data_IF_631145698760
#
_entry.id   IF_631145698760
#
_cell.length_a   1.000
_cell.length_b   1.000
_cell.length_c   1.000
_cell.angle_alpha   90.00
_cell.angle_beta   90.00
_cell.angle_gamma   90.00
#
_symmetry.space_group_name_H-M   'P 1'
#
loop_
_entity.id
_entity.type
_entity.pdbx_description
1 polymer ?
#
# COMPACT_ATOMS: atom_id res chain seq x y z
N UNK A 1 5.91 -20.05 -20.50
CA UNK A 1 5.14 -20.78 -19.04
C UNK A 1 4.65 -21.52 -18.67
N UNK A 2 3.70 -22.72 -18.56
CA UNK A 2 2.62 -23.32 -18.77
C UNK A 2 2.29 -24.01 -17.29
N UNK A 3 1.22 -23.60 -16.66
CA UNK A 3 0.39 -24.13 -15.75
C UNK A 3 -0.37 -24.89 -15.56
N UNK A 4 -0.62 -25.92 -15.25
CA UNK A 4 -1.69 -27.19 -15.52
C UNK A 4 -2.20 -27.35 -14.10
N UNK A 5 -3.51 -26.94 -13.73
CA UNK A 5 -4.52 -27.69 -12.56
C UNK A 5 -5.36 -28.22 -12.56
N UNK A 6 -5.45 -29.19 -12.01
CA UNK A 6 -6.71 -30.34 -11.90
C UNK A 6 -8.06 -29.62 -11.55
N UNK A 7 -8.26 -28.43 -10.83
CA UNK A 7 -9.25 -27.59 -10.75
C UNK A 7 -8.47 -26.19 -10.57
N UNK A 8 -9.11 -25.17 -11.35
CA UNK A 8 -8.91 -23.81 -11.10
C UNK A 8 -10.49 -22.90 -10.93
N UNK A 9 -10.08 -21.63 -10.17
CA UNK A 9 -11.00 -21.19 -9.84
C UNK A 9 -10.57 -19.88 -10.98
N UNK A 10 -11.68 -20.07 -12.38
CA UNK A 10 -11.88 -18.86 -13.17
C UNK A 10 -13.06 -17.51 -13.19
N UNK A 11 -13.02 -16.97 -13.70
CA UNK A 11 -14.09 -15.64 -13.70
C UNK A 11 -15.50 -16.23 -13.71
N UNK A 12 -15.69 -17.01 -14.69
CA UNK A 12 -16.67 -18.35 -14.39
C UNK A 12 -17.23 -18.96 -13.14
N UNK A 13 -16.24 -19.67 -12.50
CA UNK A 13 -16.62 -20.33 -11.96
C UNK A 13 -15.16 -21.53 -11.76
N UNK A 14 -15.65 -22.62 -11.00
CA UNK A 14 -15.13 -23.57 -10.95
C UNK A 14 -14.58 -24.41 -12.29
N UNK A 15 -13.35 -24.64 -12.74
CA UNK A 15 -13.03 -25.31 -14.13
C UNK A 15 -12.12 -26.95 -13.59
N UNK A 16 -12.06 -27.68 -14.62
CA UNK A 16 -11.39 -28.63 -14.29
C UNK A 16 -10.79 -29.12 -15.45
N UNK A 17 -9.31 -29.32 -15.08
CA UNK A 17 -8.24 -30.01 -16.32
C UNK A 17 -7.81 -28.69 -17.02
N UNK A 18 -7.40 -27.94 -16.68
CA UNK A 18 -7.44 -25.69 -16.55
C UNK A 18 -5.92 -26.14 -17.08
N UNK A 19 -5.87 -25.43 -18.38
CA UNK A 19 -3.87 -25.05 -18.66
C UNK A 19 -4.21 -23.71 -18.94
N UNK A 20 -3.31 -23.15 -18.26
CA UNK A 20 -2.96 -21.84 -18.47
C UNK A 20 -1.51 -21.45 -18.86
N UNK A 21 -1.27 -20.85 -19.99
CA UNK A 21 -0.02 -20.08 -20.40
C UNK A 21 0.16 -18.57 -20.09
N UNK A 22 1.32 -18.81 -19.72
CA UNK A 22 2.13 -17.37 -19.07
C UNK A 22 3.10 -16.78 -19.88
N UNK A 23 2.89 -15.69 -20.94
CA UNK A 23 4.33 -15.33 -21.85
C UNK A 23 4.45 -13.97 -21.06
N UNK A 24 5.80 -13.14 -20.78
CA UNK A 24 6.25 -12.14 -20.51
C UNK A 24 5.39 -11.59 -19.13
N UNK A 25 5.07 -12.60 -18.39
CA UNK A 25 4.09 -12.43 -16.94
C UNK A 25 3.00 -12.16 -16.96
N UNK A 26 2.49 -12.46 -18.00
CA UNK A 26 0.75 -12.44 -18.05
C UNK A 26 0.48 -13.59 -18.66
N UNK A 27 -1.38 -13.73 -18.23
CA UNK A 27 -1.93 -14.88 -19.07
C UNK A 27 -1.92 -14.79 -20.32
N UNK A 28 -1.60 -15.34 -21.00
CA UNK A 28 -1.85 -15.62 -22.56
C UNK A 28 -2.98 -16.06 -22.95
N UNK A 29 -3.02 -17.49 -22.26
CA UNK A 29 -4.33 -18.04 -22.49
C UNK A 29 -4.64 -19.25 -21.39
N UNK A 30 -6.22 -19.19 -21.22
CA UNK A 30 -6.78 -19.89 -20.37
C UNK A 30 -7.74 -21.29 -21.41
N UNK A 31 -7.68 -22.59 -21.36
CA UNK A 31 -8.40 -23.78 -21.86
C UNK A 31 -8.80 -24.62 -20.57
N UNK A 32 -9.18 -25.61 -21.39
CA UNK A 32 -9.45 -26.79 -20.55
C UNK A 32 -9.59 -27.90 -21.27
N UNK A 33 -9.47 -29.03 -20.39
CA UNK A 33 -9.99 -30.40 -20.72
C UNK A 33 -8.49 -31.13 -21.42
N UNK A 34 -7.47 -30.71 -21.18
CA UNK A 34 -6.09 -30.76 -22.06
C UNK A 34 -5.51 -31.93 -21.10
N UNK A 35 -4.52 -32.72 -21.71
CA UNK A 35 -3.78 -33.38 -20.76
C UNK A 35 -2.68 -32.70 -20.43
N UNK A 36 -1.95 -32.79 -18.63
CA UNK A 36 -1.31 -32.15 -18.16
C UNK A 36 0.22 -32.13 -18.50
N UNK A 37 0.28 -30.80 -18.70
CA UNK A 37 1.45 -30.26 -19.40
C UNK A 37 1.80 -28.86 -18.55
N UNK A 38 3.33 -28.99 -18.52
CA UNK A 38 4.32 -27.95 -17.77
C UNK A 38 3.98 -28.44 -16.36
N UNK A 39 3.69 -27.01 -15.53
CA UNK A 39 3.84 -26.95 -14.04
C UNK A 39 2.66 -27.01 -13.69
N UNK A 40 2.46 -28.47 -13.05
CA UNK A 40 1.10 -29.23 -12.03
C UNK A 40 0.60 -28.99 -11.35
N UNK A 41 -0.40 -28.66 -10.76
CA UNK A 41 -1.29 -28.00 -9.61
C UNK A 41 -2.34 -28.82 -9.29
N UNK A 42 -2.85 -29.11 -8.11
CA UNK A 42 -4.17 -29.87 -7.53
C UNK A 42 -5.15 -28.71 -7.50
N UNK A 43 -4.68 -27.50 -7.03
CA UNK A 43 -5.64 -26.41 -7.34
C UNK A 43 -5.24 -25.17 -7.48
N UNK A 44 -5.42 -24.18 -8.30
CA UNK A 44 -5.52 -22.76 -8.82
C UNK A 44 -6.28 -22.28 -8.13
N UNK A 45 -5.89 -20.73 -7.39
CA UNK A 45 -6.49 -19.60 -7.18
C UNK A 45 -6.12 -17.90 -7.93
N UNK A 46 -6.62 -17.22 -7.87
CA UNK A 46 -6.24 -16.06 -7.47
C UNK A 46 -5.82 -15.62 -6.62
N UNK A 47 -4.36 -15.08 -6.88
CA UNK A 47 -4.13 -14.53 -5.69
C UNK A 47 -4.60 -13.69 -5.05
N UNK A 48 -4.95 -13.55 -3.63
CA UNK A 48 -5.87 -12.35 -3.12
C UNK A 48 -4.80 -11.01 -3.20
N UNK A 49 -5.33 -9.87 -2.99
CA UNK A 49 -4.41 -8.35 -2.54
C UNK A 49 -5.07 -8.02 -1.57
N UNK A 50 -3.74 -7.31 -0.33
CA UNK A 50 -4.77 -6.83 0.49
C UNK A 50 -4.96 -5.49 0.32
N UNK A 51 -6.16 -4.86 0.66
CA UNK A 51 -6.56 -4.31 0.64
C UNK A 51 -6.84 -3.01 1.57
N UNK A 52 -6.23 -3.21 2.31
CA UNK A 52 -5.73 -2.57 3.60
C UNK A 52 -4.64 -2.53 4.07
N UNK A 53 -3.42 -1.72 4.25
CA UNK A 53 -1.91 -1.79 4.53
C UNK A 53 -1.52 0.11 4.88
N UNK A 54 -0.71 -0.20 5.87
CA UNK A 54 0.03 0.95 6.25
C UNK A 54 1.24 0.35 6.87
N UNK A 55 2.26 0.29 5.85
CA UNK A 55 3.37 -1.12 5.67
C UNK A 55 4.53 -0.15 7.32
N UNK A 56 4.76 0.89 7.05
CA UNK A 56 5.10 1.66 7.94
C UNK A 56 4.98 0.93 9.34
N UNK A 57 3.55 0.29 9.98
CA UNK A 57 3.35 -0.19 10.97
C UNK A 57 3.45 -1.45 11.24
N UNK A 58 3.96 -2.44 10.14
CA UNK A 58 4.88 -3.49 10.45
C UNK A 58 5.93 -3.65 11.76
N UNK A 59 6.52 -2.40 11.58
CA UNK A 59 7.62 -1.86 12.53
C UNK A 59 7.18 -2.25 14.11
N UNK A 60 6.65 -2.11 14.42
CA UNK A 60 5.85 -2.22 15.73
C UNK A 60 5.00 -3.57 15.67
N UNK A 61 5.37 -4.34 15.44
CA UNK A 61 4.91 -6.30 15.50
C UNK A 61 5.49 -6.91 17.06
N UNK A 62 4.31 -7.08 17.57
CA UNK A 62 5.29 -7.66 19.12
C UNK A 62 5.38 -6.98 20.14
N UNK A 63 4.84 -4.96 19.43
CA UNK A 63 5.28 -4.78 20.43
C UNK A 63 3.77 -3.44 21.29
N UNK A 64 2.47 -4.07 20.04
CA UNK A 64 1.15 -3.27 20.36
C UNK A 64 0.37 -5.03 20.87
N UNK A 65 0.39 -5.50 20.80
CA UNK A 65 -0.33 -6.68 21.02
C UNK A 65 -0.05 -7.37 22.25
N UNK A 66 0.82 -6.88 22.86
CA UNK A 66 1.14 -7.65 24.70
C UNK A 66 -0.11 -6.29 25.42
N UNK A 67 -0.72 -6.62 26.20
CA UNK A 67 -1.72 -5.93 26.78
C UNK A 67 -0.80 -5.50 28.91
N UNK A 68 -0.55 -4.18 28.44
CA UNK A 68 -0.34 -3.57 29.53
C UNK A 68 -0.54 -3.85 30.72
N UNK A 69 -0.63 -3.36 32.13
CA UNK A 69 -0.51 -3.11 33.63
C UNK A 69 -2.30 -2.48 33.42
N UNK A 70 -2.74 -1.49 32.25
CA UNK A 70 -3.45 -0.56 31.99
C UNK A 70 -4.84 -0.93 31.20
N UNK A 71 -5.74 -0.06 31.23
CA UNK A 71 -6.65 -0.36 30.12
C UNK A 71 -5.70 0.23 28.62
N UNK A 72 -5.10 -0.62 27.30
CA UNK A 72 -5.13 -0.34 26.41
C UNK A 72 -6.06 0.33 25.64
N UNK A 73 -5.85 1.38 24.86
CA UNK A 73 -6.66 1.99 24.01
C UNK A 73 -6.00 2.32 23.01
N UNK A 74 -6.96 2.54 21.99
CA UNK A 74 -6.41 3.28 20.34
C UNK A 74 -5.67 4.42 21.14
N UNK A 75 -5.82 5.19 21.67
CA UNK A 75 -4.45 6.48 22.26
C UNK A 75 -3.13 5.72 23.03
N UNK A 76 -3.54 4.53 23.31
CA UNK A 76 -1.74 4.20 24.05
C UNK A 76 -1.36 3.16 22.76
N UNK A 77 -1.78 2.95 21.71
CA UNK A 77 -1.24 2.15 20.38
C UNK A 77 -0.84 3.69 19.85
N UNK A 78 -1.52 4.70 19.48
CA UNK A 78 -1.37 5.82 19.06
C UNK A 78 0.17 6.49 19.42
N UNK A 79 -0.14 7.05 21.08
CA UNK A 79 1.62 6.94 21.18
C UNK A 79 3.08 6.47 21.24
N UNK A 80 2.57 5.01 21.42
CA UNK A 80 3.58 4.47 20.96
C UNK A 80 4.31 4.58 19.14
N UNK A 81 2.82 4.66 18.38
CA UNK A 81 2.97 4.38 17.21
C UNK A 81 3.91 6.22 16.48
N UNK A 82 3.38 7.33 17.40
CA UNK A 82 4.14 8.34 17.14
C UNK A 82 5.72 8.30 17.62
N UNK A 83 6.11 7.64 18.68
CA UNK A 83 7.63 7.45 19.48
C UNK A 83 8.05 6.73 17.82
N UNK A 84 7.86 5.73 17.55
CA UNK A 84 8.27 5.47 16.51
C UNK A 84 8.49 6.23 15.19
N UNK A 85 7.39 7.26 14.53
CA UNK A 85 7.69 8.06 14.03
C UNK A 85 8.38 8.98 14.23
N UNK A 86 9.10 9.11 15.57
CA UNK A 86 10.19 9.73 15.70
C UNK A 86 12.14 9.77 14.99
N UNK A 87 11.71 8.14 14.46
CA UNK A 87 12.95 7.54 14.52
C UNK A 87 13.10 7.14 13.11
N UNK A 88 11.71 6.63 12.06
CA UNK A 88 11.85 6.25 11.17
C UNK A 88 12.57 6.91 10.01
N UNK A 89 13.70 6.67 9.08
CA UNK A 89 14.01 7.28 8.05
C UNK A 89 13.68 6.61 7.38
N UNK A 90 13.62 7.30 5.57
CA UNK A 90 13.36 7.16 4.54
C UNK A 90 13.74 5.78 4.18
N UNK A 91 14.81 4.92 4.35
CA UNK A 91 15.44 4.06 4.26
C UNK A 91 14.93 2.89 5.10
N UNK A 92 14.46 3.66 6.46
CA UNK A 92 13.89 2.36 7.41
C UNK A 92 12.46 1.70 6.76
N UNK A 93 11.97 3.22 6.11
CA UNK A 93 10.31 3.23 5.36
C UNK A 93 10.14 2.02 4.14
N UNK A 94 11.67 1.94 3.48
CA UNK A 94 11.43 1.04 2.49
C UNK A 94 11.81 -0.44 2.68
N UNK A 95 12.20 -0.37 3.72
CA UNK A 95 12.99 -1.78 4.76
C UNK A 95 11.52 -2.78 5.23
N UNK A 96 11.24 -1.88 6.10
CA UNK A 96 9.64 -2.14 7.08
C UNK A 96 8.73 -2.58 5.44
N UNK A 97 8.71 -1.68 4.41
CA UNK A 97 7.67 -1.95 3.42
C UNK A 97 8.12 -3.10 2.67
N UNK A 98 9.27 -3.42 2.10
CA UNK A 98 9.92 -4.36 2.01
C UNK A 98 9.90 -5.84 2.37
N UNK A 99 10.07 -6.00 3.88
CA UNK A 99 9.52 -7.40 4.51
C UNK A 99 8.21 -7.66 4.92
N UNK A 100 7.09 -6.02 4.75
CA UNK A 100 5.83 -6.34 5.14
C UNK A 100 5.30 -7.23 3.74
N UNK A 101 5.62 -6.64 2.46
CA UNK A 101 5.51 -7.34 0.91
C UNK A 101 5.94 -8.89 0.90
N UNK A 102 7.41 -9.46 1.55
CA UNK A 102 7.32 -10.48 1.11
C UNK A 102 6.53 -11.34 2.29
N UNK A 103 6.36 -11.02 3.39
CA UNK A 103 5.22 -11.63 4.48
C UNK A 103 4.23 -11.80 3.89
N UNK A 104 3.63 -11.37 3.44
CA UNK A 104 2.28 -11.01 2.44
C UNK A 104 2.42 -11.85 1.15
N UNK A 105 3.31 -12.20 0.55
CA UNK A 105 3.61 -13.00 -0.47
C UNK A 105 3.72 -14.08 0.10
N UNK A 106 4.88 -14.60 0.83
CA UNK A 106 4.58 -15.93 1.84
C UNK A 106 3.12 -16.69 2.05
N UNK A 107 2.75 -15.61 2.44
CA UNK A 107 1.11 -15.58 2.66
C UNK A 107 0.21 -16.02 1.58
N UNK A 108 0.80 -15.89 0.21
CA UNK A 108 -0.31 -16.06 -0.40
C UNK A 108 -0.49 -14.42 -1.36
N UNK A 109 -0.43 -13.49 -0.99
CA UNK A 109 -1.12 -12.43 -1.43
C UNK A 109 0.15 -12.15 -2.63
N UNK A 110 -0.86 -11.13 -3.72
CA UNK A 110 -0.10 -10.49 -4.97
C UNK A 110 0.40 -9.29 -4.76
N UNK A 111 -0.31 -8.87 -3.98
CA UNK A 111 -0.35 -6.84 -3.86
C UNK A 111 -0.58 -6.18 -3.03
N UNK A 112 -0.89 -5.21 -2.58
CA UNK A 112 -1.73 -4.57 -1.78
C UNK A 112 -1.72 -2.64 -2.76
N UNK A 113 -2.83 -2.64 -1.04
CA UNK A 113 -3.53 -1.36 -1.61
C UNK A 113 -2.75 -0.33 -0.03
N UNK A 114 -1.68 0.18 -0.74
CA UNK A 114 -0.93 1.17 0.73
C UNK A 114 -1.68 2.58 0.75
N UNK A 115 -2.29 2.63 1.44
CA UNK A 115 -3.02 4.14 2.44
C UNK A 115 -1.80 4.41 2.91
N UNK A 116 -0.49 5.10 2.58
CA UNK A 116 0.01 5.66 3.16
C UNK A 116 -0.22 7.41 2.95
N UNK A 117 0.28 7.42 4.56
CA UNK A 117 0.22 8.72 4.99
C UNK A 117 1.45 9.37 5.60
N UNK A 118 2.70 8.85 5.76
CA UNK A 118 3.81 9.23 6.18
C UNK A 118 4.83 9.90 5.14
N UNK A 119 4.63 11.26 5.40
CA UNK A 119 4.96 12.22 3.97
C UNK A 119 6.03 12.75 4.19
N UNK A 120 6.63 13.04 5.76
CA UNK A 120 7.42 14.52 5.67
C UNK A 120 8.53 13.66 6.72
N UNK A 121 9.71 14.73 6.51
CA UNK A 121 10.71 14.62 7.97
C UNK A 121 10.15 14.57 9.46
N UNK A 122 10.81 14.21 10.40
CA UNK A 122 10.66 14.49 11.70
C UNK A 122 10.68 16.12 11.87
N UNK A 123 9.49 16.50 12.65
CA UNK A 123 9.11 17.77 13.30
C UNK A 123 8.18 18.34 11.72
N UNK A 124 8.32 17.73 10.88
CA UNK A 124 7.11 18.19 9.43
C UNK A 124 8.31 19.09 8.39
N UNK A 125 7.93 19.47 7.76
CA UNK A 125 8.61 20.15 6.52
C UNK A 125 8.22 19.37 5.11
N UNK A 126 9.18 19.31 4.34
CA UNK A 126 9.56 18.89 3.41
C UNK A 126 10.94 18.29 2.92
N UNK A 127 10.75 16.73 2.38
CA UNK A 127 11.91 16.70 1.92
C UNK A 127 12.39 16.92 0.47
N UNK A 128 13.67 17.03 0.16
CA UNK A 128 13.57 18.20 -0.68
C UNK A 128 12.89 17.52 -2.46
N UNK A 129 12.55 16.03 -2.72
CA UNK A 129 11.78 15.28 -3.37
C UNK A 129 10.40 15.44 -2.12
N UNK A 130 9.34 16.03 -2.95
CA UNK A 130 8.24 15.70 -1.68
C UNK A 130 7.45 14.53 -1.43
N UNK A 131 8.03 13.33 -3.02
CA UNK A 131 7.61 12.42 -2.52
C UNK A 131 8.58 10.90 -2.29
N UNK A 132 9.58 11.61 -1.69
CA UNK A 132 10.79 10.67 -1.24
C UNK A 132 9.83 9.61 -0.21
N UNK A 133 9.13 9.53 0.52
CA UNK A 133 8.50 8.41 1.04
C UNK A 133 7.61 7.53 0.48
N UNK A 134 7.57 7.94 -0.80
CA UNK A 134 6.47 7.02 -1.82
C UNK A 134 7.71 6.42 -2.88
N UNK A 135 8.81 7.16 -3.52
CA UNK A 135 9.62 6.61 -3.79
C UNK A 135 10.26 5.37 -3.08
N UNK A 136 10.28 5.58 -1.75
CA UNK A 136 10.55 4.52 -0.84
C UNK A 136 9.69 2.97 -0.80
N UNK A 137 8.53 3.41 -1.00
CA UNK A 137 7.80 2.41 -1.14
C UNK A 137 7.26 1.78 -2.51
N UNK A 138 7.48 2.53 -3.40
CA UNK A 138 7.43 2.13 -4.53
C UNK A 138 9.03 1.28 -5.24
N UNK A 139 10.19 2.04 -4.48
CA UNK A 139 11.09 0.57 -4.55
C UNK A 139 11.59 -0.56 -3.77
N UNK A 140 10.45 -0.15 -2.10
CA UNK A 140 9.97 -1.73 -1.76
C UNK A 140 9.01 -2.80 -2.72
N UNK A 141 8.00 -1.89 -3.50
CA UNK A 141 7.58 -3.14 -4.33
C UNK A 141 8.37 -3.06 -5.73
N UNK A 142 9.28 -2.31 -6.21
CA UNK A 142 10.40 -3.47 -7.52
C UNK A 142 11.16 -3.97 -7.04
N UNK A 143 11.48 -3.98 -5.62
CA UNK A 143 12.46 -5.34 -4.98
C UNK A 143 12.02 -6.08 -5.15
N UNK A 144 10.74 -6.17 -4.12
CA UNK A 144 9.64 -7.53 -4.13
C UNK A 144 8.52 -7.98 -5.16
N UNK A 145 9.09 -7.33 -6.26
CA UNK A 145 7.70 -8.08 -7.52
C UNK A 145 6.59 -8.07 -7.36
N UNK A 146 6.24 -7.13 -5.55
CA UNK A 146 4.73 -6.98 -5.54
C UNK A 146 4.20 -6.00 -5.91
N UNK A 147 2.79 -6.71 -6.11
CA UNK A 147 1.90 -5.58 -6.99
C UNK A 147 1.33 -4.06 -5.80
N UNK A 148 0.96 -3.33 -6.30
CA UNK A 148 1.09 -2.10 -4.87
C UNK A 148 -0.21 -0.78 -5.75
N UNK A 149 -1.17 -0.55 -5.55
CA UNK A 149 -2.25 0.49 -5.45
C UNK A 149 -1.26 0.96 -4.40
N UNK A 150 -0.71 2.45 -4.91
CA UNK A 150 -0.31 3.16 -3.80
C UNK A 150 -1.52 5.07 -3.57
N UNK A 151 -2.19 4.42 -2.24
CA UNK A 151 -3.04 5.37 -1.85
C UNK A 151 -2.49 6.77 -1.22
N UNK A 152 -1.38 7.90 -1.33
CA UNK A 152 -0.95 8.88 -0.84
C UNK A 152 -2.04 9.81 -0.07
N UNK A 153 -2.37 10.09 0.74
CA UNK A 153 -3.09 10.49 2.31
C UNK A 153 -3.05 11.82 2.39
N UNK A 154 -3.88 12.49 2.10
CA UNK A 154 -4.20 14.01 2.62
C UNK A 154 -4.89 13.94 3.98
N UNK A 155 -3.80 14.66 5.07
CA UNK A 155 -4.14 15.10 6.10
C UNK A 155 -3.79 16.50 6.17
N UNK A 156 -4.81 17.17 7.13
CA UNK A 156 -4.77 18.86 6.94
C UNK A 156 -5.04 19.37 8.32
N UNK A 157 -5.64 18.38 9.23
CA UNK A 157 -6.07 19.00 10.64
C UNK A 157 -5.88 18.11 11.85
N UNK A 158 -5.36 18.38 13.13
CA UNK A 158 -5.39 17.52 14.06
C UNK A 158 -6.49 16.55 14.51
N UNK A 159 -8.09 17.20 14.05
CA UNK A 159 -9.13 16.85 14.79
C UNK A 159 -10.45 17.20 14.37
N UNK A 160 -11.56 16.93 14.73
CA UNK A 160 -13.15 17.51 13.72
C UNK A 160 -12.48 18.77 14.50
N UNK A 161 -12.45 19.27 14.61
CA UNK A 161 -12.44 21.20 15.48
C UNK A 161 -11.50 21.97 14.39
N UNK A 162 -11.54 21.05 14.00
CA UNK A 162 -9.92 22.02 12.49
C UNK A 162 -8.39 22.54 13.62
N UNK A 163 -8.47 21.67 14.64
CA UNK A 163 -7.25 22.11 15.59
C UNK A 163 -5.94 21.69 14.83
N UNK A 164 -4.84 22.76 14.68
CA UNK A 164 -3.70 22.57 14.20
C UNK A 164 -2.62 21.22 14.48
N UNK A 165 -1.79 20.61 13.44
CA UNK A 165 -1.28 19.10 13.47
C UNK A 165 -0.22 19.61 14.75
N UNK A 166 -0.06 18.69 15.29
CA UNK A 166 1.00 18.42 16.84
C UNK A 166 1.57 17.24 16.71
N UNK A 167 3.08 17.11 17.33
CA UNK A 167 3.92 16.24 17.61
C UNK A 167 3.85 15.04 16.07
N UNK A 168 3.80 13.90 16.25
CA UNK A 168 3.91 12.47 15.55
C UNK A 168 3.00 13.03 13.95
N UNK A 169 1.89 13.73 14.49
CA UNK A 169 1.10 14.35 12.91
C UNK A 169 1.54 15.19 12.21
N UNK A 170 2.76 16.10 12.35
CA UNK A 170 3.39 16.87 11.37
C UNK A 170 4.15 16.00 10.74
N UNK A 171 4.71 14.95 10.58
CA UNK A 171 5.09 13.75 9.10
C UNK A 171 4.00 13.51 8.25
N UNK A 172 2.61 13.58 8.58
CA UNK A 172 1.39 13.48 8.11
C UNK A 172 1.09 14.89 7.08
N UNK A 173 1.05 15.97 7.90
CA UNK A 173 0.77 17.59 7.38
C UNK A 173 0.93 17.49 5.80
N UNK A 174 -0.54 17.83 4.98
CA UNK A 174 -0.09 18.32 4.01
C UNK A 174 -0.99 19.60 3.39
N UNK A 175 -0.58 20.81 3.00
CA UNK A 175 -1.65 21.16 2.48
C UNK A 175 -1.89 20.76 1.02
N UNK A 176 -3.00 21.14 0.04
CA UNK A 176 -3.60 21.04 -1.12
C UNK A 176 -2.08 20.78 -2.08
N UNK A 177 -1.63 22.09 -1.67
CA UNK A 177 -0.39 22.00 -2.95
C UNK A 177 0.68 21.14 -2.76
N UNK A 178 0.99 20.54 -1.47
CA UNK A 178 1.99 20.17 -1.18
C UNK A 178 1.43 18.46 -1.38
N UNK A 179 0.28 18.41 -0.94
CA UNK A 179 -0.61 17.02 -1.57
C UNK A 179 -0.42 16.96 -3.08
N UNK A 180 -0.82 17.95 -3.88
CA UNK A 180 -0.32 17.78 -5.40
C UNK A 180 0.75 17.65 -6.08
N UNK A 181 1.59 17.84 -5.07
CA UNK A 181 3.27 17.67 -5.40
C UNK A 181 4.16 16.32 -4.76
N UNK A 182 3.31 16.13 -3.96
CA UNK A 182 3.52 14.42 -3.42
C UNK A 182 2.57 13.49 -4.58
N UNK A 183 1.24 13.56 -5.24
CA UNK A 183 0.78 13.12 -5.98
C UNK A 183 1.68 12.93 -7.83
N UNK A 184 2.17 14.38 -8.19
CA UNK A 184 3.06 14.33 -8.97
C UNK A 184 3.97 13.47 -9.25
N UNK A 185 5.39 13.39 -7.73
CA UNK A 185 6.33 13.08 -7.65
C UNK A 185 5.72 11.41 -7.68
N UNK A 186 4.69 10.63 -6.87
CA UNK A 186 4.16 9.36 -6.84
C UNK A 186 4.15 8.72 -7.81
N UNK A 187 3.42 9.31 -9.10
CA UNK A 187 3.63 8.95 -10.45
C UNK A 187 4.37 9.20 -11.33
N UNK A 188 5.69 9.52 -10.97
CA UNK A 188 6.54 9.19 -11.62
C UNK A 188 7.33 7.99 -11.11
N UNK A 189 7.39 8.26 -9.71
CA UNK A 189 8.11 6.94 -8.85
C UNK A 189 7.06 5.70 -9.06
N UNK A 190 5.97 5.39 -9.53
CA UNK A 190 5.30 4.73 -9.53
C UNK A 190 5.34 3.65 -11.60
N UNK A 191 6.06 4.96 -12.42
CA UNK A 191 5.84 4.94 -13.93
C UNK A 191 6.97 3.59 -14.15
N UNK A 192 7.98 3.18 -13.16
CA UNK A 192 8.65 2.26 -13.31
C UNK A 192 7.75 0.79 -13.16
N UNK A 193 6.65 0.83 -12.47
CA UNK A 193 6.36 -0.73 -11.78
C UNK A 193 5.41 -0.44 -12.36
N UNK A 194 5.59 -2.05 -13.63
CA UNK A 194 4.40 -2.96 -14.48
C UNK A 194 2.85 -2.73 -13.78
N UNK A 195 3.22 -3.43 -12.81
CA UNK A 195 1.52 -3.57 -11.83
C UNK A 195 1.19 -2.96 -10.61
N UNK A 196 1.40 -1.43 -10.81
CA UNK A 196 1.19 -0.38 -9.90
C UNK A 196 0.12 0.51 -10.56
N UNK A 197 -0.62 0.98 -9.49
CA UNK A 197 -1.59 2.02 -9.96
C UNK A 197 -1.49 3.02 -8.76
N UNK A 198 -1.70 4.44 -8.93
CA UNK A 198 -2.00 6.04 -8.09
C UNK A 198 -3.22 5.70 -7.71
N UNK A 199 -3.71 5.96 -6.77
CA UNK A 199 -5.03 6.27 -6.03
C UNK A 199 -4.48 7.98 -5.05
N UNK A 200 -5.99 8.17 -4.86
CA UNK A 200 -6.11 9.14 -3.27
C UNK A 200 -6.49 9.26 -2.47
N UNK A 201 -6.46 9.31 -1.44
CA UNK A 201 -7.21 8.97 0.20
C UNK A 201 -6.98 10.11 0.49
N UNK A 202 -8.15 10.65 1.38
CA UNK A 202 -8.32 11.51 2.36
C UNK A 202 -8.42 10.68 3.34
N UNK A 203 -7.40 11.31 4.66
CA UNK A 203 -7.78 10.17 5.83
C UNK A 203 -8.18 10.01 6.68
N UNK A 204 -9.61 11.27 6.92
CA UNK A 204 -10.68 10.60 7.71
C UNK A 204 -11.77 11.91 7.73
N UNK A 205 -12.58 12.12 7.96
CA UNK A 205 -13.38 13.09 7.94
C UNK A 205 -12.92 14.22 9.22
N UNK A 206 -12.12 13.66 10.04
CA UNK A 206 -11.41 14.26 11.25
C UNK A 206 -10.13 14.76 11.25
N UNK A 207 -10.02 14.65 9.54
CA UNK A 207 -8.32 14.90 9.32
C UNK A 207 -8.18 15.89 7.98
N UNK A 208 -9.34 15.94 7.37
CA UNK A 208 -9.96 16.61 6.17
C UNK A 208 -10.40 17.56 6.59
N UNK A 209 -10.59 18.79 5.69
CA UNK A 209 -11.91 19.51 5.54
C UNK A 209 -12.83 19.09 4.50
N UNK A 210 -13.98 19.67 4.72
CA UNK A 210 -15.25 19.66 3.93
C UNK A 210 -14.76 19.95 2.20
N UNK A 211 -14.23 21.05 2.16
CA UNK A 211 -13.59 21.55 1.02
C UNK A 211 -12.38 20.84 0.34
N UNK A 212 -11.43 20.18 0.99
CA UNK A 212 -11.11 19.50 0.41
C UNK A 212 -11.22 18.55 -0.03
N UNK A 213 -11.85 17.84 0.66
CA UNK A 213 -13.14 16.03 0.64
C UNK A 213 -13.32 16.49 -0.39
N UNK A 214 -14.08 17.30 -0.82
CA UNK A 214 -15.01 18.07 -2.52
C UNK A 214 -14.15 18.13 -3.71
N UNK A 215 -12.57 18.69 -2.82
CA UNK A 215 -11.54 18.68 -4.43
C UNK A 215 -11.07 16.93 -4.69
N UNK A 216 -10.49 16.47 -3.41
CA UNK A 216 -9.96 15.04 -4.23
C UNK A 216 -10.81 14.21 -4.70
N UNK A 217 -12.44 14.40 -4.39
CA UNK A 217 -13.00 13.49 -5.26
C UNK A 217 -12.95 13.33 -6.68
N UNK A 218 -12.64 14.53 -7.11
CA UNK A 218 -12.60 15.03 -8.18
C UNK A 218 -11.12 14.97 -9.58
N UNK A 219 -10.16 14.18 -8.35
CA UNK A 219 -9.01 14.06 -8.83
C UNK A 219 -8.93 13.13 -9.96
N UNK A 220 -8.74 13.73 -11.36
CA UNK A 220 -8.60 12.86 -12.76
C UNK A 220 -7.29 12.31 -12.86
N UNK A 221 -7.27 11.36 -12.24
CA UNK A 221 -5.94 9.97 -12.21
C UNK A 221 -6.30 9.81 -13.40
N UNK A 222 -5.71 10.07 -14.51
CA UNK A 222 -5.71 9.32 -15.44
C UNK A 222 -4.93 8.07 -15.60
N UNK A 223 -5.06 7.36 -16.41
CA UNK A 223 -4.32 5.74 -16.62
C UNK A 223 -3.07 6.80 -17.29
N UNK A 224 -1.30 6.07 -16.57
CA UNK A 224 -0.16 6.24 -17.41
C UNK A 224 -0.47 5.05 -18.35
#
# INVERSE_FOLDING_TARGET
>A
MILHAETALLPDGWAKDVRIVIEEGRIASVSHGHAPDGLAFGCLLPAPVNLHSHTFQRAMAGMTEARTAGQDSFWTWRALMYRFLERLSPEDVQAIAAQAMVEMAESGFAGLAEFHYLHHPVGGGTYADPAEMTARIAAAAGETGFGLTHLPVIYEQGGVDGRPLQGGQLRFGSSPDTYAAILEGARVALSHLPDSRLGVAPHSLRAVSRETLARTAFVDLKPG
#
